data_IF_189391603840
#
_entry.id   IF_189391603840
#
_cell.length_a   1.000
_cell.length_b   1.000
_cell.length_c   1.000
_cell.angle_alpha   90.00
_cell.angle_beta   90.00
_cell.angle_gamma   90.00
#
_symmetry.space_group_name_H-M   'P 1'
#
loop_
_entity.id
_entity.type
_entity.pdbx_description
1 polymer ?
#
# COMPACT_ATOMS: atom_id res chain seq x y z
N UNK A 1 12.23 -22.99 -9.39
CA UNK A 1 11.12 -23.38 -8.78
C UNK A 1 11.62 -22.38 -7.36
N UNK A 2 10.81 -21.12 -7.43
CA UNK A 2 11.14 -20.78 -6.17
C UNK A 2 9.38 -20.19 -6.06
N UNK A 3 8.34 -21.15 -5.73
CA UNK A 3 6.85 -21.49 -5.97
C UNK A 3 5.80 -20.31 -4.84
N UNK A 4 6.47 -19.68 -4.45
CA UNK A 4 6.00 -19.09 -3.16
C UNK A 4 6.56 -17.42 -2.86
N UNK A 5 6.21 -16.33 -2.97
CA UNK A 5 6.57 -15.29 -2.32
C UNK A 5 7.37 -15.17 -1.30
N UNK A 6 8.19 -14.54 -1.44
CA UNK A 6 9.26 -14.45 0.01
C UNK A 6 8.72 -13.44 0.70
N UNK A 7 8.60 -13.91 2.36
CA UNK A 7 8.22 -12.78 3.14
C UNK A 7 8.32 -11.26 2.90
N UNK A 8 9.50 -11.28 2.27
CA UNK A 8 9.44 -9.40 1.75
C UNK A 8 8.38 -8.63 0.88
N UNK A 9 8.23 -10.04 -0.42
CA UNK A 9 7.09 -9.82 -1.06
C UNK A 9 5.63 -9.61 -0.59
N UNK A 10 5.64 -10.39 0.08
CA UNK A 10 4.16 -10.38 0.74
C UNK A 10 3.86 -8.82 1.83
N UNK A 11 5.20 -8.22 2.00
CA UNK A 11 4.96 -7.28 2.77
C UNK A 11 5.32 -5.89 1.78
N UNK A 12 5.46 -6.19 0.61
CA UNK A 12 5.47 -4.98 -0.62
C UNK A 12 3.75 -5.36 -1.05
N UNK A 13 3.56 -6.49 -1.20
CA UNK A 13 2.19 -6.62 -1.41
C UNK A 13 0.89 -5.90 -0.63
N UNK A 14 1.16 -6.33 0.71
CA UNK A 14 0.47 -5.14 1.43
C UNK A 14 0.51 -3.88 1.43
N UNK A 15 1.27 -3.34 1.14
CA UNK A 15 1.38 -1.90 0.71
C UNK A 15 -0.36 -0.93 -0.17
N UNK A 16 -0.20 -2.17 -1.52
CA UNK A 16 -1.55 -2.03 -2.30
C UNK A 16 -2.80 -2.43 -1.54
N UNK A 17 -2.58 -3.89 -0.68
CA UNK A 17 -3.89 -4.32 -0.10
C UNK A 17 -4.29 -3.54 0.83
N UNK A 18 -3.72 -2.87 1.87
CA UNK A 18 -3.73 -2.09 2.56
C UNK A 18 -4.24 -0.40 1.92
N UNK A 19 -3.85 0.24 0.93
CA UNK A 19 -4.33 1.14 0.22
C UNK A 19 -5.64 0.34 -0.38
N UNK A 20 -5.75 -0.06 -0.91
CA UNK A 20 -7.55 -1.16 -1.15
C UNK A 20 -8.42 -0.88 -0.51
N UNK A 21 -8.33 -1.56 0.61
CA UNK A 21 -8.83 -1.31 1.99
C UNK A 21 -9.44 0.40 2.16
N UNK A 22 -8.46 1.21 2.31
CA UNK A 22 -8.80 2.26 2.34
C UNK A 22 -9.67 3.19 1.23
N UNK A 23 -9.17 2.58 0.24
CA UNK A 23 -10.53 2.65 -1.42
C UNK A 23 -11.77 2.60 -1.21
N UNK A 24 -11.83 1.21 -1.05
CA UNK A 24 -13.28 0.35 -0.28
C UNK A 24 -13.90 0.95 0.89
N UNK A 25 -13.23 1.44 2.06
CA UNK A 25 -13.86 2.45 3.08
C UNK A 25 -14.59 3.17 2.50
N UNK A 26 -13.41 4.19 1.97
CA UNK A 26 -13.94 5.58 1.37
C UNK A 26 -15.03 5.66 1.09
N UNK A 27 -14.69 5.21 -0.49
CA UNK A 27 -16.14 4.65 -1.38
C UNK A 27 -17.77 3.97 -0.62
N UNK A 28 -17.08 3.17 0.18
CA UNK A 28 -18.28 2.55 1.04
C UNK A 28 -19.17 3.42 1.86
N UNK A 29 -18.31 4.38 2.78
CA UNK A 29 -19.09 5.31 3.24
C UNK A 29 -19.44 6.81 2.71
N UNK A 30 -19.76 6.77 1.14
CA UNK A 30 -19.97 8.04 0.44
C UNK A 30 -20.92 7.02 -0.55
N UNK A 31 -21.43 5.94 -0.25
CA UNK A 31 -22.83 5.04 -1.27
C UNK A 31 -21.50 5.19 -2.93
N UNK A 32 -20.54 4.96 -3.30
CA UNK A 32 -20.11 5.49 -4.30
C UNK A 32 -19.47 3.39 -4.72
N UNK A 33 -20.26 3.14 -5.67
CA UNK A 33 -20.11 2.01 -6.22
C UNK A 33 -18.67 1.58 -6.23
N UNK A 34 -17.99 0.32 -6.29
CA UNK A 34 -16.49 -0.14 -6.48
C UNK A 34 -16.11 -0.73 -8.07
N UNK A 35 -17.55 -0.65 -8.56
CA UNK A 35 -17.39 -1.10 -9.68
C UNK A 35 -16.22 -0.50 -10.54
N UNK A 36 -14.99 -1.35 -11.24
CA UNK A 36 -14.23 -1.03 -12.29
C UNK A 36 -13.03 0.03 -11.57
N UNK A 37 -13.49 -0.07 -10.43
CA UNK A 37 -12.05 0.10 -9.28
C UNK A 37 -11.00 -0.20 -9.18
N UNK A 38 -9.61 -0.05 -9.59
CA UNK A 38 -8.34 -0.99 -9.15
C UNK A 38 -7.12 -0.19 -8.67
N UNK A 39 -6.57 -0.70 -7.81
CA UNK A 39 -4.89 -0.08 -7.38
C UNK A 39 -3.83 -0.27 -8.29
N UNK A 40 -3.33 0.08 -9.06
CA UNK A 40 -1.78 -0.66 -9.57
C UNK A 40 -0.51 -0.02 -8.63
N UNK A 41 -0.08 -1.22 -8.00
CA UNK A 41 0.85 -0.63 -7.36
C UNK A 41 1.99 -1.19 -8.29
N UNK A 42 3.24 -0.47 -8.93
CA UNK A 42 4.57 -0.26 -9.13
C UNK A 42 5.69 0.19 -8.41
N UNK A 43 6.68 -0.26 -8.25
CA UNK A 43 8.03 -0.04 -7.61
C UNK A 43 9.01 -0.24 -8.69
N UNK A 44 9.91 1.07 -7.85
CA UNK A 44 11.19 1.22 -8.80
C UNK A 44 12.27 0.37 -7.38
N UNK A 45 13.34 -0.34 -8.14
CA UNK A 45 14.41 -0.36 -7.01
C UNK A 45 15.63 0.17 -7.37
N UNK A 46 16.54 0.80 -6.32
CA UNK A 46 17.51 0.78 -6.27
C UNK A 46 18.33 0.14 -6.63
N UNK A 47 19.74 -0.17 -7.86
CA UNK A 47 20.44 -1.35 -7.79
C UNK A 47 21.45 -1.36 -7.08
N UNK A 48 21.47 -0.06 -6.29
CA UNK A 48 23.33 -0.07 -5.17
C UNK A 48 22.70 -0.48 -3.61
N UNK A 49 21.89 0.37 -3.96
CA UNK A 49 20.77 0.07 -2.38
C UNK A 49 20.26 -1.44 -1.64
N UNK A 50 19.91 -1.97 -3.17
CA UNK A 50 18.98 -3.31 -3.25
C UNK A 50 17.56 -2.96 -2.14
N UNK A 51 17.25 -1.87 -2.42
CA UNK A 51 16.40 -1.56 -1.96
C UNK A 51 14.76 -1.04 -2.97
N UNK A 52 13.98 -0.90 -2.44
CA UNK A 52 13.17 0.00 -3.21
C UNK A 52 13.49 1.58 -3.31
N UNK A 53 13.29 2.30 -3.95
CA UNK A 53 13.30 3.96 -4.22
C UNK A 53 12.08 4.28 -4.55
N UNK A 54 11.25 3.42 -4.96
CA UNK A 54 10.22 4.31 -4.83
C UNK A 54 8.85 3.58 -5.57
N UNK A 55 7.64 4.16 -4.35
CA UNK A 55 6.43 3.04 -4.65
C UNK A 55 5.35 3.95 -5.57
N UNK A 56 4.62 3.87 -6.60
CA UNK A 56 3.51 4.48 -7.10
C UNK A 56 1.96 3.62 -6.75
N UNK A 57 1.27 4.42 -6.38
CA UNK A 57 0.18 3.46 -6.32
C UNK A 57 -0.92 4.68 -7.54
N UNK A 58 -1.33 3.67 -8.32
CA UNK A 58 -2.61 4.36 -9.00
C UNK A 58 -3.39 4.11 -8.70
N UNK A 59 -4.58 4.97 -8.40
CA UNK A 59 -6.06 4.44 -8.12
C UNK A 59 -7.03 4.92 -9.45
N UNK A 60 -6.99 3.62 -10.30
CA UNK A 60 -7.33 3.97 -11.52
C UNK A 60 -9.61 3.28 -11.08
N UNK A 61 -10.12 4.42 -11.36
CA UNK A 61 -11.79 4.52 -11.00
C UNK A 61 -12.57 5.00 -12.38
N UNK A 62 -13.27 5.03 -12.36
CA UNK A 62 -14.29 4.57 -13.35
C UNK A 62 -14.34 6.54 -14.20
N UNK A 63 -14.78 6.69 -15.33
CA UNK A 63 -14.81 8.45 -16.06
C UNK A 63 -16.24 8.37 -15.18
N UNK A 64 -17.07 8.45 -14.89
CA UNK A 64 -18.31 9.15 -13.75
C UNK A 64 -17.66 8.88 -12.97
N UNK A 65 -16.46 8.36 -11.75
CA UNK A 65 -15.81 8.61 -10.63
C UNK A 65 -15.95 10.36 -10.59
N UNK A 66 -16.90 10.50 -9.18
CA UNK A 66 -17.38 12.17 -8.82
C UNK A 66 -16.09 13.01 -8.57
N UNK A 67 -15.84 14.20 -9.79
CA UNK A 67 -14.62 14.86 -9.21
C UNK A 67 -14.37 15.43 -8.11
N UNK A 68 -15.14 15.68 -7.11
CA UNK A 68 -14.97 16.49 -5.84
C UNK A 68 -14.43 15.38 -5.48
N UNK A 69 -14.25 13.94 -5.36
CA UNK A 69 -14.20 12.71 -4.46
C UNK A 69 -12.65 12.63 -4.71
N UNK A 70 -12.04 12.45 -5.83
CA UNK A 70 -10.69 12.04 -6.58
C UNK A 70 -9.38 12.80 -5.64
N UNK A 71 -9.50 13.94 -5.08
CA UNK A 71 -8.30 14.38 -3.84
C UNK A 71 -8.90 13.83 -2.57
N UNK A 72 -10.07 13.88 -2.36
CA UNK A 72 -9.97 13.63 -0.56
C UNK A 72 -9.91 11.72 -0.70
N UNK A 73 -9.75 11.41 -1.89
CA UNK A 73 -9.41 9.47 -1.86
C UNK A 73 -8.15 9.13 -1.74
N UNK A 74 -6.92 10.30 -2.32
CA UNK A 74 -6.02 10.02 -2.52
C UNK A 74 -5.63 10.62 -0.77
N UNK A 75 -6.30 11.38 -0.44
CA UNK A 75 -5.69 11.81 1.05
C UNK A 75 -5.97 10.42 1.80
N UNK A 76 -7.01 10.14 1.49
CA UNK A 76 -7.69 8.58 2.39
C UNK A 76 -6.51 7.67 2.16
N UNK A 77 -6.56 7.03 1.63
CA UNK A 77 -5.23 6.39 0.89
C UNK A 77 -3.55 6.53 1.41
N UNK A 78 -3.83 7.93 1.20
CA UNK A 78 -2.71 8.50 2.37
C UNK A 78 -2.37 8.02 3.48
N UNK A 79 -3.42 7.81 4.34
CA UNK A 79 -3.41 7.70 5.44
C UNK A 79 -3.26 6.15 6.14
N UNK A 80 -3.19 5.05 4.66
CA UNK A 80 -2.89 4.05 5.06
C UNK A 80 -2.07 3.36 6.13
N UNK A 81 -2.49 2.00 6.86
CA UNK A 81 -1.32 1.92 8.27
C UNK A 81 -0.38 1.62 8.07
N UNK A 82 0.08 0.37 6.17
CA UNK A 82 0.96 0.13 6.04
C UNK A 82 2.64 1.56 5.74
N UNK A 83 1.48 1.99 5.46
CA UNK A 83 2.49 3.46 4.64
C UNK A 83 3.06 4.34 6.02
N UNK A 84 1.77 4.62 6.65
CA UNK A 84 2.75 5.37 7.97
C UNK A 84 3.37 4.52 8.66
N UNK A 85 3.80 2.92 9.11
CA UNK A 85 4.52 2.42 9.89
C UNK A 85 5.99 2.72 8.88
N UNK A 86 5.91 2.79 7.68
CA UNK A 86 7.17 3.10 6.94
C UNK A 86 7.67 4.36 6.99
N UNK A 87 6.82 5.19 7.12
CA UNK A 87 7.22 7.02 7.41
C UNK A 87 7.86 7.11 8.89
N UNK A 88 7.39 6.17 9.98
CA UNK A 88 7.50 6.56 11.15
C UNK A 88 7.83 4.68 11.91
N UNK A 89 9.27 4.75 11.08
CA UNK A 89 9.36 3.31 11.36
C UNK A 89 9.75 3.09 12.74
N UNK A 90 9.35 1.83 13.21
CA UNK A 90 9.23 1.24 15.25
C UNK A 90 11.40 1.32 15.08
N UNK A 91 11.77 1.41 16.05
CA UNK A 91 13.26 1.28 16.93
C UNK A 91 13.02 0.00 16.76
N UNK A 92 14.27 -0.91 16.11
CA UNK A 92 14.46 -2.55 16.31
C UNK A 92 15.20 -2.68 17.36
N UNK A 93 15.17 -3.42 18.44
CA UNK A 93 15.80 -4.26 19.50
C UNK A 93 16.15 -4.85 19.24
N UNK A 94 17.49 -5.32 18.68
CA UNK A 94 18.00 -7.15 18.33
C UNK A 94 19.07 -7.53 19.40
N UNK A 95 18.39 -8.65 20.22
CA UNK A 95 19.19 -9.56 21.28
C UNK A 95 19.32 -11.18 20.69
N UNK A 96 20.50 -11.20 20.93
CA UNK A 96 20.95 -12.94 20.89
C UNK A 96 20.73 -13.27 22.81
N UNK A 97 19.82 -14.31 23.05
CA UNK A 97 19.73 -14.83 24.24
C UNK A 97 19.68 -16.07 24.06
N UNK A 98 20.57 -16.53 25.03
CA UNK A 98 20.41 -18.32 25.24
C UNK A 98 18.86 -18.54 25.98
N UNK A 99 19.12 -19.93 25.28
CA UNK A 99 17.89 -20.76 25.39
C UNK A 99 17.60 -21.50 26.62
N UNK A 100 16.95 -21.14 27.54
CA UNK A 100 16.83 -21.76 28.77
C UNK A 100 16.85 -24.02 28.90
#
# INVERSE_FOLDING_TARGET
>A
ENSAPAPFDYFLASIGTCSGIYVADFCQKRGIPLDNVRIVQRMERDPEKKMIKLITLDIEVPPDFPEKYKQPLVRAVDLCSVKKHILDPPDFAIQVVEKP
#
